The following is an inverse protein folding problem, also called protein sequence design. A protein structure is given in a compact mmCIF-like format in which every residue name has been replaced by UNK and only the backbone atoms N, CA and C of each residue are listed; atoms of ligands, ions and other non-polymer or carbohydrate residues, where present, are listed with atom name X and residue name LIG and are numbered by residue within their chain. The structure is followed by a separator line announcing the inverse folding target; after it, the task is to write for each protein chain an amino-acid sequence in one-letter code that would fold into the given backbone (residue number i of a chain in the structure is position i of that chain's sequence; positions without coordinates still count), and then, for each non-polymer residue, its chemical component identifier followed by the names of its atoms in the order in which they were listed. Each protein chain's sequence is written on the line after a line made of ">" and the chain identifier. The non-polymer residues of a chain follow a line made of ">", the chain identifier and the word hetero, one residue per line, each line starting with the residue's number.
data_IF_498459097600
#
_entry.id   IF_498459097600
#
_cell.length_a   1.000
_cell.length_b   1.000
_cell.length_c   1.000
_cell.angle_alpha   90.00
_cell.angle_beta   90.00
_cell.angle_gamma   90.00
#
_symmetry.space_group_name_H-M   'P 1'
#
loop_
_entity.id
_entity.type
_entity.pdbx_description
1 polymer ?
2 non-polymer ?
3 water ?
#
# COMPACT_ATOMS: atom_id res chain seq x y z
N UNK A 10 -7.95 -23.54 7.69
CA UNK A 10 -7.62 -23.25 6.31
C UNK A 10 -8.07 -21.86 5.87
N UNK A 11 -7.64 -20.84 6.60
CA UNK A 11 -8.05 -19.47 6.24
C UNK A 11 -7.73 -19.13 4.80
N UNK A 12 -8.66 -18.47 4.12
CA UNK A 12 -8.45 -18.04 2.75
C UNK A 12 -7.58 -16.78 2.72
N UNK A 13 -7.03 -16.51 1.53
CA UNK A 13 -6.15 -15.35 1.38
C UNK A 13 -6.90 -14.06 1.70
N UNK A 14 -8.10 -13.91 1.15
CA UNK A 14 -8.96 -12.79 1.53
C UNK A 14 -9.13 -12.78 3.05
N UNK A 15 -9.70 -13.84 3.60
CA UNK A 15 -9.93 -13.90 5.04
C UNK A 15 -8.72 -13.39 5.82
N UNK A 16 -7.52 -13.75 5.37
CA UNK A 16 -6.31 -13.32 6.06
C UNK A 16 -6.09 -11.82 5.89
N UNK A 17 -6.35 -11.28 4.69
CA UNK A 17 -6.23 -9.84 4.50
C UNK A 17 -7.18 -9.10 5.43
N UNK A 18 -8.40 -9.64 5.60
CA UNK A 18 -9.34 -9.04 6.55
C UNK A 18 -8.74 -8.96 7.94
N UNK A 19 -8.39 -10.13 8.50
CA UNK A 19 -7.78 -10.16 9.83
C UNK A 19 -6.65 -9.16 9.95
N UNK A 20 -5.83 -9.05 8.90
CA UNK A 20 -4.76 -8.07 8.94
C UNK A 20 -5.27 -6.64 8.91
N UNK A 21 -6.32 -6.39 8.13
CA UNK A 21 -6.89 -5.05 8.07
C UNK A 21 -7.46 -4.63 9.41
N UNK A 22 -8.16 -5.54 10.10
CA UNK A 22 -8.66 -5.20 11.43
C UNK A 22 -7.51 -5.00 12.42
N UNK A 23 -6.50 -5.88 12.36
CA UNK A 23 -5.33 -5.71 13.21
C UNK A 23 -4.69 -4.34 12.97
N UNK A 24 -4.58 -3.95 11.71
CA UNK A 24 -3.98 -2.64 11.40
C UNK A 24 -4.78 -1.52 12.01
N UNK A 25 -6.11 -1.64 12.02
CA UNK A 25 -6.95 -0.61 12.61
C UNK A 25 -6.52 -0.33 14.05
N UNK A 26 -6.29 -1.40 14.81
CA UNK A 26 -5.91 -1.26 16.20
C UNK A 26 -4.43 -1.05 16.43
N UNK A 27 -3.72 -0.57 15.41
CA UNK A 27 -2.30 -0.25 15.51
C UNK A 27 -1.43 -1.45 15.86
N UNK A 28 -1.94 -2.67 15.64
CA UNK A 28 -1.15 -3.89 15.84
C UNK A 28 -0.45 -4.21 14.52
N UNK A 29 0.64 -3.50 14.27
CA UNK A 29 1.26 -3.50 12.95
C UNK A 29 2.08 -4.76 12.69
N UNK A 30 2.94 -5.19 13.62
CA UNK A 30 3.67 -6.44 13.37
C UNK A 30 2.75 -7.63 13.18
N UNK A 31 1.67 -7.70 13.96
CA UNK A 31 0.70 -8.77 13.81
C UNK A 31 -0.07 -8.63 12.50
N UNK A 32 -0.35 -7.39 12.09
CA UNK A 32 -1.04 -7.19 10.82
C UNK A 32 -0.14 -7.53 9.64
N UNK A 33 1.14 -7.18 9.71
CA UNK A 33 2.08 -7.56 8.67
C UNK A 33 2.19 -9.07 8.54
N UNK A 34 2.07 -9.80 9.66
CA UNK A 34 2.11 -11.26 9.61
C UNK A 34 0.89 -11.81 8.86
N UNK A 35 -0.27 -11.18 9.04
CA UNK A 35 -1.46 -11.63 8.34
C UNK A 35 -1.33 -11.41 6.84
N UNK A 36 -0.98 -10.19 6.43
CA UNK A 36 -0.78 -9.92 5.01
C UNK A 36 0.27 -10.85 4.42
N UNK A 37 1.33 -11.12 5.19
CA UNK A 37 2.32 -12.07 4.74
C UNK A 37 1.72 -13.43 4.46
N UNK A 38 0.82 -13.89 5.34
CA UNK A 38 0.17 -15.18 5.15
C UNK A 38 -0.79 -15.15 3.97
N UNK A 39 -1.46 -14.02 3.73
CA UNK A 39 -2.29 -13.89 2.53
C UNK A 39 -1.43 -13.97 1.27
N UNK A 40 -0.25 -13.33 1.30
CA UNK A 40 0.63 -13.37 0.14
C UNK A 40 1.08 -14.79 -0.14
N UNK A 41 1.35 -15.57 0.90
CA UNK A 41 1.78 -16.95 0.69
C UNK A 41 0.66 -17.81 0.13
N UNK A 42 -0.59 -17.49 0.45
CA UNK A 42 -1.71 -18.23 -0.13
C UNK A 42 -1.94 -17.82 -1.59
N UNK A 43 -1.75 -16.53 -1.90
CA UNK A 43 -1.87 -16.03 -3.28
C UNK A 43 -0.87 -14.90 -3.41
N UNK A 44 0.33 -15.17 -3.93
CA UNK A 44 1.37 -14.14 -4.03
C UNK A 44 1.30 -13.22 -5.24
N UNK A 45 0.23 -13.26 -6.04
CA UNK A 45 0.08 -12.39 -7.20
C UNK A 45 -1.04 -11.37 -7.00
N UNK A 46 -1.17 -10.83 -5.79
CA UNK A 46 -2.20 -9.86 -5.45
C UNK A 46 -1.48 -8.59 -4.99
N UNK A 47 -1.60 -7.52 -5.78
CA UNK A 47 -0.89 -6.28 -5.45
C UNK A 47 -1.28 -5.76 -4.07
N UNK A 48 -2.58 -5.80 -3.74
CA UNK A 48 -3.05 -5.11 -2.55
C UNK A 48 -2.43 -5.69 -1.28
N UNK A 49 -2.17 -7.00 -1.25
CA UNK A 49 -1.56 -7.58 -0.06
C UNK A 49 -0.21 -6.93 0.23
N UNK A 50 0.58 -6.72 -0.83
CA UNK A 50 1.88 -6.08 -0.64
C UNK A 50 1.73 -4.60 -0.29
N UNK A 51 0.79 -3.93 -0.95
CA UNK A 51 0.50 -2.53 -0.63
C UNK A 51 0.13 -2.38 0.84
N UNK A 52 -0.74 -3.26 1.33
CA UNK A 52 -1.16 -3.18 2.73
C UNK A 52 0.01 -3.46 3.67
N UNK A 53 0.79 -4.50 3.37
CA UNK A 53 1.92 -4.81 4.25
C UNK A 53 2.98 -3.70 4.19
N UNK A 54 3.18 -3.11 3.01
CA UNK A 54 4.11 -1.98 2.90
C UNK A 54 3.79 -0.92 3.96
N UNK A 55 2.51 -0.58 4.10
CA UNK A 55 2.12 0.43 5.08
C UNK A 55 2.47 -0.01 6.49
N UNK A 56 2.27 -1.29 6.81
CA UNK A 56 2.66 -1.78 8.12
C UNK A 56 4.14 -1.55 8.37
N UNK A 57 4.98 -1.89 7.41
CA UNK A 57 6.41 -1.71 7.58
C UNK A 57 6.76 -0.22 7.74
N UNK A 58 6.08 0.64 6.98
CA UNK A 58 6.30 2.08 7.15
C UNK A 58 5.97 2.51 8.58
N UNK A 59 4.82 2.06 9.10
CA UNK A 59 4.48 2.36 10.49
C UNK A 59 5.51 1.77 11.45
N UNK A 60 6.08 0.62 11.12
CA UNK A 60 7.12 0.02 11.93
C UNK A 60 8.50 0.62 11.68
N UNK A 61 8.60 1.57 10.75
CA UNK A 61 9.89 2.18 10.39
C UNK A 61 10.87 1.14 9.84
N UNK A 62 10.33 0.14 9.13
CA UNK A 62 11.13 -0.85 8.42
C UNK A 62 11.12 -0.46 6.94
N UNK A 63 11.96 0.53 6.60
CA UNK A 63 11.80 1.19 5.31
C UNK A 63 12.24 0.29 4.16
N UNK A 64 13.34 -0.43 4.31
CA UNK A 64 13.79 -1.30 3.23
C UNK A 64 12.76 -2.37 2.90
N UNK A 65 12.07 -2.90 3.93
CA UNK A 65 11.05 -3.90 3.66
C UNK A 65 9.82 -3.28 3.01
N UNK A 66 9.45 -2.07 3.42
CA UNK A 66 8.31 -1.39 2.80
C UNK A 66 8.60 -1.13 1.32
N UNK A 67 9.78 -0.58 1.02
CA UNK A 67 10.16 -0.33 -0.36
C UNK A 67 10.03 -1.57 -1.22
N UNK A 68 10.53 -2.70 -0.74
CA UNK A 68 10.48 -3.93 -1.54
C UNK A 68 9.04 -4.36 -1.78
N UNK A 69 8.18 -4.25 -0.76
CA UNK A 69 6.76 -4.56 -0.95
C UNK A 69 6.14 -3.62 -1.97
N UNK A 70 6.46 -2.33 -1.90
CA UNK A 70 5.97 -1.38 -2.89
C UNK A 70 6.39 -1.79 -4.29
N UNK A 71 7.67 -2.12 -4.45
CA UNK A 71 8.17 -2.52 -5.76
C UNK A 71 7.44 -3.75 -6.27
N UNK A 72 7.16 -4.72 -5.40
CA UNK A 72 6.47 -5.93 -5.86
C UNK A 72 5.03 -5.62 -6.27
N UNK A 73 4.33 -4.81 -5.48
CA UNK A 73 2.97 -4.43 -5.84
C UNK A 73 2.94 -3.79 -7.23
N UNK A 74 3.88 -2.89 -7.50
CA UNK A 74 3.88 -2.20 -8.79
C UNK A 74 4.22 -3.15 -9.94
N UNK A 75 5.02 -4.19 -9.67
CA UNK A 75 5.28 -5.19 -10.71
C UNK A 75 4.00 -5.93 -11.06
N UNK A 76 3.15 -6.18 -10.07
CA UNK A 76 1.90 -6.88 -10.32
C UNK A 76 0.84 -5.96 -10.92
N UNK A 77 0.86 -4.67 -10.55
CA UNK A 77 -0.19 -3.72 -10.93
C UNK A 77 0.47 -2.34 -11.07
N UNK A 78 0.92 -2.04 -12.29
CA UNK A 78 1.57 -0.77 -12.56
C UNK A 78 0.65 0.43 -12.48
N UNK A 79 -0.66 0.22 -12.36
CA UNK A 79 -1.62 1.31 -12.27
C UNK A 79 -2.03 1.61 -10.84
N UNK A 80 -1.34 1.03 -9.86
CA UNK A 80 -1.78 1.12 -8.47
C UNK A 80 -1.50 2.50 -7.91
N UNK A 81 -2.58 3.20 -7.50
CA UNK A 81 -2.41 4.50 -6.87
C UNK A 81 -1.68 4.35 -5.55
N UNK A 82 -2.16 3.47 -4.67
CA UNK A 82 -1.59 3.37 -3.34
C UNK A 82 -0.15 2.88 -3.38
N UNK A 83 0.18 1.96 -4.31
CA UNK A 83 1.54 1.45 -4.37
C UNK A 83 2.52 2.55 -4.76
N UNK A 84 2.15 3.37 -5.76
CA UNK A 84 2.95 4.53 -6.08
C UNK A 84 3.07 5.48 -4.88
N UNK A 85 1.94 5.71 -4.19
CA UNK A 85 1.94 6.66 -3.08
C UNK A 85 2.81 6.16 -1.93
N UNK A 86 2.61 4.91 -1.50
CA UNK A 86 3.41 4.37 -0.41
C UNK A 86 4.87 4.30 -0.82
N UNK A 87 5.14 3.94 -2.09
CA UNK A 87 6.50 3.97 -2.59
C UNK A 87 7.10 5.37 -2.46
N UNK A 88 6.34 6.39 -2.87
CA UNK A 88 6.83 7.75 -2.72
C UNK A 88 6.99 8.16 -1.27
N UNK A 89 6.01 7.83 -0.44
CA UNK A 89 6.14 8.09 0.99
C UNK A 89 7.36 7.37 1.56
N UNK A 90 7.58 6.13 1.15
CA UNK A 90 8.73 5.38 1.65
C UNK A 90 10.04 6.06 1.22
N UNK A 91 10.14 6.43 -0.06
CA UNK A 91 11.34 7.12 -0.53
C UNK A 91 11.48 8.49 0.13
N UNK A 92 10.37 9.09 0.55
CA UNK A 92 10.46 10.31 1.35
C UNK A 92 11.15 10.03 2.68
N UNK A 93 10.69 9.01 3.41
CA UNK A 93 11.28 8.69 4.70
C UNK A 93 12.75 8.30 4.56
N UNK A 94 13.12 7.70 3.43
CA UNK A 94 14.52 7.34 3.17
C UNK A 94 15.31 8.47 2.53
N UNK A 95 14.68 9.62 2.29
CA UNK A 95 15.35 10.81 1.77
C UNK A 95 15.82 10.64 0.33
N UNK A 96 15.09 9.86 -0.47
CA UNK A 96 15.27 9.82 -1.92
C UNK A 96 14.25 10.79 -2.50
N UNK A 97 14.52 12.09 -2.36
CA UNK A 97 13.47 13.08 -2.50
C UNK A 97 13.00 13.21 -3.95
N UNK A 98 13.93 13.19 -4.91
CA UNK A 98 13.53 13.35 -6.30
C UNK A 98 12.68 12.17 -6.77
N UNK A 99 13.08 10.95 -6.43
CA UNK A 99 12.25 9.79 -6.75
C UNK A 99 10.91 9.87 -6.03
N UNK A 100 10.92 10.30 -4.76
CA UNK A 100 9.69 10.37 -3.99
C UNK A 100 8.68 11.31 -4.64
N UNK A 101 9.14 12.49 -5.06
CA UNK A 101 8.21 13.45 -5.67
C UNK A 101 7.63 12.86 -6.95
N UNK A 102 8.47 12.24 -7.78
CA UNK A 102 8.00 11.64 -9.02
C UNK A 102 6.89 10.63 -8.76
N UNK A 103 7.09 9.74 -7.78
CA UNK A 103 6.09 8.72 -7.51
C UNK A 103 4.85 9.29 -6.86
N UNK A 104 5.00 10.32 -6.02
CA UNK A 104 3.82 10.96 -5.44
C UNK A 104 2.95 11.58 -6.52
N UNK A 105 3.56 12.37 -7.41
CA UNK A 105 2.78 12.97 -8.50
C UNK A 105 2.11 11.89 -9.34
N UNK A 106 2.84 10.81 -9.66
CA UNK A 106 2.26 9.72 -10.42
C UNK A 106 1.07 9.12 -9.68
N UNK A 107 1.18 8.96 -8.36
CA UNK A 107 0.05 8.47 -7.59
C UNK A 107 -1.16 9.39 -7.76
N UNK A 108 -0.94 10.70 -7.59
CA UNK A 108 -2.05 11.64 -7.73
C UNK A 108 -2.55 11.71 -9.18
N UNK A 109 -1.64 11.57 -10.15
CA UNK A 109 -2.08 11.57 -11.55
C UNK A 109 -2.95 10.35 -11.84
N UNK A 110 -2.49 9.17 -11.43
CA UNK A 110 -3.29 7.97 -11.60
C UNK A 110 -4.63 8.09 -10.88
N UNK A 111 -4.62 8.62 -9.65
CA UNK A 111 -5.87 8.76 -8.91
C UNK A 111 -6.88 9.59 -9.71
N UNK A 112 -6.41 10.66 -10.35
CA UNK A 112 -7.30 11.49 -11.17
C UNK A 112 -7.78 10.74 -12.40
N UNK A 113 -6.85 10.10 -13.12
CA UNK A 113 -7.25 9.33 -14.30
C UNK A 113 -8.32 8.29 -13.91
N UNK A 114 -8.02 7.48 -12.90
CA UNK A 114 -8.94 6.42 -12.51
C UNK A 114 -10.26 7.00 -11.97
N UNK A 115 -10.22 8.14 -11.31
CA UNK A 115 -11.45 8.80 -10.89
C UNK A 115 -12.30 9.18 -12.10
N UNK A 116 -11.66 9.71 -13.15
CA UNK A 116 -12.41 10.27 -14.28
C UNK A 116 -12.82 9.22 -15.30
N UNK A 117 -12.18 8.05 -15.32
CA UNK A 117 -12.57 6.99 -16.24
C UNK A 117 -13.52 5.96 -15.62
N UNK A 118 -13.39 5.71 -14.32
CA UNK A 118 -14.15 4.68 -13.63
C UNK A 118 -15.04 5.19 -12.51
N UNK A 119 -14.79 6.38 -11.98
CA UNK A 119 -15.57 6.91 -10.90
C UNK A 119 -15.03 6.63 -9.51
N UNK A 120 -13.82 6.08 -9.42
CA UNK A 120 -13.24 5.77 -8.12
C UNK A 120 -13.21 7.01 -7.23
N UNK A 121 -13.45 6.81 -5.94
CA UNK A 121 -13.03 7.80 -4.95
C UNK A 121 -11.51 7.94 -5.04
N UNK A 122 -11.02 9.16 -4.86
CA UNK A 122 -9.58 9.35 -4.64
C UNK A 122 -9.26 8.57 -3.37
N UNK A 123 -8.34 7.61 -3.40
CA UNK A 123 -8.05 6.85 -2.17
C UNK A 123 -7.85 7.75 -0.96
N UNK A 124 -8.39 7.33 0.18
CA UNK A 124 -8.34 8.15 1.38
C UNK A 124 -6.90 8.37 1.83
N UNK A 125 -6.00 7.42 1.57
CA UNK A 125 -4.61 7.57 1.97
C UNK A 125 -4.00 8.83 1.38
N UNK A 126 -4.50 9.27 0.23
CA UNK A 126 -3.97 10.47 -0.42
C UNK A 126 -4.63 11.75 0.08
N UNK A 127 -5.69 11.65 0.87
CA UNK A 127 -6.44 12.82 1.32
C UNK A 127 -6.37 12.95 2.83
N UNK A 128 -6.18 14.18 3.31
CA UNK A 128 -6.14 14.43 4.75
C UNK A 128 -7.50 14.79 5.32
N UNK A 129 -8.49 15.06 4.48
CA UNK A 129 -9.80 15.49 4.94
C UNK A 129 -10.94 14.71 4.28
N UNK A 130 -10.68 13.45 3.93
CA UNK A 130 -11.73 12.58 3.42
C UNK A 130 -12.94 12.60 4.35
N UNK A 131 -14.09 13.01 3.82
CA UNK A 131 -15.34 12.90 4.56
C UNK A 131 -15.44 11.50 5.14
N UNK A 132 -15.84 11.43 6.41
CA UNK A 132 -16.09 10.13 7.06
C UNK A 132 -17.58 9.95 7.33
X LIG B 1 -13.16 6.31 3.52
X LIG B 1 -8.87 3.07 -1.44
X LIG B 1 -10.15 3.74 0.58
X LIG B 1 -9.87 3.48 2.91
X LIG B 1 -11.75 4.63 2.16
X LIG B 1 -11.32 4.43 0.83
X LIG B 1 -11.83 4.78 -0.47
X LIG B 1 -12.39 5.98 4.79
X LIG B 1 -12.96 5.20 5.79
X LIG B 1 -11.07 5.34 7.09
X LIG B 1 -10.43 6.13 6.14
X LIG B 1 -11.10 6.46 4.97
X LIG B 1 -9.10 2.97 4.13
X LIG B 1 -9.63 1.91 4.84
X LIG B 1 -8.99 1.40 5.97
X LIG B 1 -7.82 1.97 6.41
X LIG B 1 -7.29 3.06 5.72
X LIG B 1 -7.92 3.56 4.59
X LIG B 1 -9.16 -1.08 6.81
X LIG B 1 -6.64 -1.13 5.94
X LIG B 1 -5.57 -1.01 6.83
X LIG B 1 -4.34 -0.51 6.42
X LIG B 1 -4.18 -0.12 5.11
X LIG B 1 -5.23 -0.24 4.22
X LIG B 1 -6.47 -0.74 4.62
X LIG B 1 -4.97 0.21 2.80
X LIG B 1 -3.70 -0.15 2.46
X LIG B 1 -5.09 1.56 2.70
X LIG B 1 -5.86 -0.39 1.97
X LIG B 1 -9.98 3.70 -0.76
X LIG B 1 -9.44 3.28 1.66
X LIG B 1 -11.00 4.13 3.14
X LIG B 1 -11.00 4.32 -1.38
X LIG B 1 -12.99 5.34 2.44
X LIG B 1 -12.30 4.91 6.89
X LIG B 1 -9.66 0.28 6.60
X LIG B 1 -7.87 -1.71 6.50
X LIG B 1 -10.23 -2.06 7.48
X LIG B 1 -14.10 6.37 3.74
X LIG B 1 -12.85 7.18 3.20
X LIG B 1 -8.59 2.28 -0.95
X LIG B 1 -8.12 3.69 -1.48
X LIG B 1 -9.14 2.81 -2.34
X LIG B 1 -12.61 5.25 -0.63
X LIG B 1 -13.83 4.88 5.68
X LIG B 1 -10.62 5.13 7.87
X LIG B 1 -9.56 6.43 6.28
X LIG B 1 -10.69 6.98 4.32
X LIG B 1 -10.41 1.52 4.55
X LIG B 1 -7.39 1.64 7.17
X LIG B 1 -6.50 3.45 6.02
X LIG B 1 -7.56 4.29 4.14
X LIG B 1 -5.68 -1.28 7.71
X LIG B 1 -3.64 -0.43 7.03
X LIG B 1 -3.36 0.22 4.82
X LIG B 1 -7.16 -0.82 4.00
X LIG B 1 -13.68 5.17 1.95
X LIG B 1 -10.46 0.42 6.89
X LIG B 1 -7.81 -2.54 6.68
#
# INVERSE_FOLDING_TARGET
>A
GGGGGSPEKSPSAQELKEQGNRLFVGRKYPEAAACYGRAITRNPLVAVYYTNRALCYLKMQQHEQALADCRRALELDGQSVKAHFFLGQCQLEMESYDEAIANLQRAYSLAKEQRLNFGDDIPSALRIAKKKRWNSIEER
>B hetero
1 A1JBJ C12 C01 C03 C05 C07 C08 C09 C13 C14 C16 C17 C18 C19 C20 C21 C22 C23 C24 C26 C29 C30 C31 C32 C33 C34 C35 F36 F37 F38 N02 N04 N06 N10 N11 N15 N25 N28 S27 H121 H122 H013 H012 H011 H091 H141 H161 H171 H181 H201 H221 H231 H241 H301 H311 H321 H341 H111 H251 H281
#
